data_IF_543529137313
#
_entry.id   IF_543529137313
#
_cell.length_a   1.000
_cell.length_b   1.000
_cell.length_c   1.000
_cell.angle_alpha   90.00
_cell.angle_beta   90.00
_cell.angle_gamma   90.00
#
_symmetry.space_group_name_H-M   'P 1'
#
loop_
_entity.id
_entity.type
_entity.pdbx_description
1 polymer ?
#
# COMPACT_ATOMS: atom_id res chain seq x y z
N UNK A 1 -63.08 10.27 -3.56
CA UNK A 1 -63.06 9.33 -4.39
C UNK A 1 -62.11 9.38 -5.51
N UNK A 2 -61.82 10.46 -5.85
CA UNK A 2 -60.58 10.39 -6.76
C UNK A 2 -59.31 10.27 -6.12
N UNK A 3 -59.42 10.79 -4.66
CA UNK A 3 -57.77 10.64 -4.25
C UNK A 3 -57.42 9.18 -3.82
N UNK A 4 -58.54 8.76 -3.61
CA UNK A 4 -58.74 6.95 -3.01
C UNK A 4 -58.01 6.04 -4.05
N UNK A 5 -58.44 6.51 -5.68
CA UNK A 5 -57.80 5.76 -6.85
C UNK A 5 -56.27 6.04 -7.11
N UNK A 6 -56.22 7.56 -6.97
CA UNK A 6 -54.53 8.06 -7.30
C UNK A 6 -53.65 7.16 -5.94
N UNK A 7 -54.16 7.07 -5.04
CA UNK A 7 -53.12 6.37 -3.81
C UNK A 7 -53.24 4.88 -4.38
N UNK A 8 -54.20 4.36 -4.54
CA UNK A 8 -54.16 2.74 -5.48
C UNK A 8 -53.62 2.37 -6.33
N UNK A 9 -53.45 3.82 -7.71
CA UNK A 9 -52.60 3.46 -8.69
C UNK A 9 -51.11 3.60 -8.24
N UNK A 10 -50.67 4.27 -7.45
CA UNK A 10 -49.72 5.06 -7.37
C UNK A 10 -48.72 3.72 -6.32
N UNK A 11 -49.48 3.06 -5.57
CA UNK A 11 -49.27 1.84 -4.63
C UNK A 11 -49.11 0.88 -5.47
N UNK A 12 -49.79 0.81 -6.76
CA UNK A 12 -49.79 -0.67 -7.31
C UNK A 12 -48.59 0.02 -8.42
N UNK A 13 -48.41 0.73 -9.28
CA UNK A 13 -46.72 1.13 -10.05
C UNK A 13 -45.87 1.22 -8.82
N UNK A 14 -45.76 1.90 -7.73
CA UNK A 14 -44.80 1.19 -6.83
C UNK A 14 -44.54 -0.18 -6.60
N UNK A 15 -45.22 -0.98 -6.35
CA UNK A 15 -45.20 -2.41 -5.96
C UNK A 15 -45.09 -3.34 -7.52
N UNK A 16 -45.05 -2.58 -8.60
CA UNK A 16 -44.50 -3.27 -10.04
C UNK A 16 -43.16 -2.71 -10.04
N UNK A 17 -42.82 -1.18 -9.88
CA UNK A 17 -41.66 -1.23 -9.92
C UNK A 17 -40.49 -1.84 -8.82
N UNK A 18 -41.30 -2.04 -7.66
CA UNK A 18 -40.48 -3.01 -6.88
C UNK A 18 -40.50 -4.59 -7.45
N UNK A 19 -41.01 -5.19 -8.54
CA UNK A 19 -41.04 -6.16 -8.48
C UNK A 19 -40.23 -6.48 -9.43
N UNK A 20 -39.76 -5.63 -10.97
CA UNK A 20 -39.19 -5.25 -12.16
C UNK A 20 -37.72 -5.16 -10.94
N UNK A 21 -37.79 -3.99 -10.25
CA UNK A 21 -36.12 -4.00 -9.74
C UNK A 21 -35.65 -5.46 -9.15
N UNK A 22 -36.41 -6.36 -8.50
CA UNK A 22 -36.17 -7.23 -7.87
C UNK A 22 -35.79 -8.63 -8.67
N UNK A 23 -36.58 -8.59 -9.76
CA UNK A 23 -36.39 -9.56 -11.05
C UNK A 23 -35.41 -9.11 -11.60
N UNK A 24 -34.89 -7.72 -11.90
CA UNK A 24 -34.07 -7.46 -12.74
C UNK A 24 -32.45 -7.62 -11.70
N UNK A 25 -32.47 -7.33 -10.19
CA UNK A 25 -31.67 -7.48 -9.48
C UNK A 25 -31.24 -9.07 -9.61
N UNK A 26 -32.26 -10.12 -9.18
CA UNK A 26 -31.76 -11.54 -9.65
C UNK A 26 -30.55 -11.78 -10.78
N UNK A 27 -31.44 -11.29 -11.73
CA UNK A 27 -30.19 -11.72 -13.25
C UNK A 27 -29.26 -11.02 -13.07
N UNK A 28 -29.18 -9.58 -12.41
CA UNK A 28 -28.01 -8.90 -12.24
C UNK A 28 -26.72 -9.59 -11.17
N UNK A 29 -27.20 -10.28 -9.93
CA UNK A 29 -26.63 -10.98 -9.50
C UNK A 29 -26.06 -12.29 -9.85
N UNK A 30 -26.91 -12.87 -10.93
CA UNK A 30 -26.33 -14.32 -11.02
C UNK A 30 -25.45 -14.45 -12.46
N UNK A 31 -25.88 -13.14 -13.33
CA UNK A 31 -25.35 -13.25 -14.35
C UNK A 31 -24.68 -12.07 -14.85
N UNK A 32 -24.73 -10.98 -14.61
CA UNK A 32 -24.13 -9.55 -14.71
C UNK A 32 -22.46 -9.40 -13.56
N UNK A 33 -23.28 -9.78 -12.54
CA UNK A 33 -21.86 -9.47 -11.34
C UNK A 33 -20.94 -10.37 -12.12
N UNK A 34 -20.54 -11.59 -11.84
CA UNK A 34 -19.83 -12.50 -12.18
C UNK A 34 -18.81 -11.67 -13.36
N UNK A 35 -19.77 -11.14 -14.46
CA UNK A 35 -18.71 -10.77 -15.60
C UNK A 35 -18.10 -9.47 -15.31
N UNK A 36 -19.05 -8.83 -14.80
CA UNK A 36 -18.39 -6.90 -14.32
C UNK A 36 -17.40 -7.13 -13.51
N UNK A 37 -17.73 -8.03 -12.61
CA UNK A 37 -16.31 -8.44 -11.51
C UNK A 37 -14.80 -9.16 -12.13
N UNK A 38 -15.10 -9.66 -13.42
CA UNK A 38 -13.97 -10.21 -14.83
C UNK A 38 -13.02 -8.75 -15.35
N UNK A 39 -14.94 -8.42 -16.07
CA UNK A 39 -13.77 -6.58 -16.42
C UNK A 39 -13.00 -5.77 -15.64
N UNK A 40 -13.78 -6.05 -14.03
CA UNK A 40 -12.75 -5.08 -12.99
C UNK A 40 -11.43 -5.64 -12.49
N UNK A 41 -11.38 -6.93 -12.94
CA UNK A 41 -10.08 -7.17 -12.56
C UNK A 41 -9.01 -7.77 -13.43
N UNK A 42 -9.48 -7.73 -15.03
CA UNK A 42 -8.59 -6.98 -16.19
C UNK A 42 -8.68 -5.98 -16.34
N UNK A 43 -9.03 -4.61 -15.83
CA UNK A 43 -8.88 -3.36 -15.66
C UNK A 43 -7.71 -3.18 -14.80
N UNK A 44 -7.86 -3.63 -13.54
CA UNK A 44 -6.87 -3.75 -12.64
C UNK A 44 -5.18 -4.06 -12.67
N UNK A 45 -5.68 -5.26 -13.51
CA UNK A 45 -4.26 -5.79 -13.91
C UNK A 45 -3.52 -5.00 -15.22
N UNK A 46 -4.32 -4.30 -16.32
CA UNK A 46 -3.89 -3.81 -17.45
C UNK A 46 -3.46 -2.18 -16.62
N UNK A 47 -4.28 -1.67 -15.87
CA UNK A 47 -3.71 -0.64 -15.26
C UNK A 47 -2.46 -0.91 -14.02
N UNK A 48 -2.49 -2.09 -13.60
CA UNK A 48 -0.82 -2.26 -13.15
C UNK A 48 0.11 -2.55 -14.27
N UNK A 49 0.07 -3.09 -15.12
CA UNK A 49 1.00 -3.64 -16.40
C UNK A 49 1.25 -2.01 -16.66
N UNK A 50 -0.04 -1.01 -17.00
CA UNK A 50 0.35 0.44 -17.73
C UNK A 50 1.34 1.39 -16.64
N UNK A 51 1.03 1.10 -15.19
CA UNK A 51 1.89 1.54 -14.23
C UNK A 51 3.41 1.62 -14.02
N UNK A 52 3.41 -0.02 -14.46
CA UNK A 52 4.59 -0.67 -14.31
C UNK A 52 5.57 -0.27 -15.37
N UNK A 53 4.79 0.20 -17.15
CA UNK A 53 5.72 0.55 -18.04
C UNK A 53 6.19 2.06 -17.70
N UNK A 54 4.84 2.99 -17.34
CA UNK A 54 5.58 4.48 -16.83
C UNK A 54 6.62 4.23 -15.44
N UNK A 55 6.37 3.89 -14.68
CA UNK A 55 7.31 4.31 -13.35
C UNK A 55 8.89 3.13 -13.27
N UNK A 56 8.28 2.14 -14.67
CA UNK A 56 9.70 1.32 -14.54
C UNK A 56 10.31 1.63 -15.71
N UNK A 57 10.02 2.04 -17.14
CA UNK A 57 10.71 1.87 -18.06
C UNK A 57 10.15 3.23 -19.05
N UNK A 58 9.49 3.79 -18.24
CA UNK A 58 9.16 5.35 -19.21
C UNK A 58 8.87 5.34 -20.67
N UNK A 59 7.71 5.51 -20.75
CA UNK A 59 6.60 5.76 -21.53
C UNK A 59 7.41 6.81 -22.40
N UNK A 60 8.09 6.73 -23.98
CA UNK A 60 8.10 7.76 -24.91
C UNK A 60 7.04 8.44 -25.69
N UNK A 61 7.65 9.18 -25.80
CA UNK A 61 6.38 10.76 -26.04
C UNK A 61 5.25 10.04 -27.05
N UNK A 62 5.57 9.62 -27.76
CA UNK A 62 4.53 8.94 -28.86
C UNK A 62 3.59 7.91 -28.14
N UNK A 63 4.12 7.29 -27.35
CA UNK A 63 2.89 6.46 -26.73
C UNK A 63 2.04 6.75 -25.43
N UNK A 64 3.07 8.01 -24.68
CA UNK A 64 2.18 8.55 -23.72
C UNK A 64 0.31 8.99 -23.74
N UNK A 65 0.24 9.75 -25.07
CA UNK A 65 -1.04 9.89 -25.38
C UNK A 65 -1.89 8.82 -25.24
N UNK A 66 -1.58 7.73 -25.65
CA UNK A 66 -2.35 6.25 -25.78
C UNK A 66 -2.01 5.58 -24.38
N UNK A 67 -1.73 6.38 -23.63
CA UNK A 67 -1.28 5.13 -22.02
C UNK A 67 -2.30 6.34 -21.43
N UNK A 68 -2.40 7.45 -21.36
CA UNK A 68 -3.47 8.30 -20.33
C UNK A 68 -4.55 8.58 -20.85
N UNK A 69 -5.33 8.07 -22.51
CA UNK A 69 -6.23 7.87 -22.75
C UNK A 69 -6.76 6.40 -22.21
N UNK A 70 -5.99 5.33 -22.13
CA UNK A 70 -6.38 3.92 -21.76
C UNK A 70 -6.56 4.24 -20.64
N UNK A 71 -5.75 4.44 -19.46
CA UNK A 71 -5.80 4.91 -17.84
C UNK A 71 -7.07 5.65 -17.60
N UNK A 72 -7.07 6.58 -18.60
CA UNK A 72 -9.06 7.46 -17.91
C UNK A 72 -9.88 6.34 -18.44
N UNK A 73 -9.93 5.78 -19.58
CA UNK A 73 -10.84 4.71 -19.60
C UNK A 73 -11.29 3.77 -18.64
N UNK A 74 -10.00 3.43 -18.34
CA UNK A 74 -9.94 2.09 -17.22
C UNK A 74 -10.53 2.81 -16.14
N UNK A 75 -10.50 4.10 -14.99
CA UNK A 75 -10.85 4.74 -14.21
C UNK A 75 -12.58 4.91 -14.57
N UNK A 76 -12.76 5.36 -15.65
CA UNK A 76 -14.40 5.72 -15.83
C UNK A 76 -15.28 3.75 -15.55
N UNK A 77 -14.18 3.14 -16.37
CA UNK A 77 -15.29 1.94 -15.96
C UNK A 77 -14.98 1.60 -14.81
N UNK A 78 -14.53 1.63 -13.70
CA UNK A 78 -14.41 1.70 -12.20
C UNK A 78 -15.34 1.97 -11.61
N UNK A 79 -15.50 3.49 -11.79
CA UNK A 79 -16.54 4.50 -11.65
C UNK A 79 -17.64 3.66 -11.83
N UNK A 80 -18.20 3.72 -13.51
CA UNK A 80 -19.16 3.24 -13.93
C UNK A 80 -19.71 1.82 -12.80
N UNK A 81 -18.92 0.96 -12.71
CA UNK A 81 -18.78 -0.22 -12.15
C UNK A 81 -19.65 0.08 -10.42
N UNK A 82 -19.04 0.68 -10.22
CA UNK A 82 -19.34 1.23 -8.86
C UNK A 82 -20.52 1.83 -8.54
N UNK A 83 -21.06 2.57 -9.54
CA UNK A 83 -22.74 3.03 -9.68
C UNK A 83 -23.34 2.04 -9.64
N UNK A 84 -23.19 1.28 -10.77
CA UNK A 84 -24.24 0.10 -10.98
C UNK A 84 -24.16 -1.25 -9.26
N UNK A 85 -22.81 -1.09 -9.18
CA UNK A 85 -23.15 -2.02 -7.57
C UNK A 85 -23.72 -1.74 -6.38
N UNK A 86 -23.76 0.04 -6.36
CA UNK A 86 -24.37 0.55 -5.08
C UNK A 86 -25.68 0.50 -5.74
N UNK A 87 -26.07 0.86 -6.81
CA UNK A 87 -27.71 0.44 -7.38
C UNK A 87 -28.60 -0.82 -7.12
N UNK A 88 -27.33 -1.91 -7.18
CA UNK A 88 -28.12 -2.78 -7.16
C UNK A 88 -27.74 -3.84 -5.40
N UNK A 89 -27.18 -3.05 -4.65
CA UNK A 89 -26.42 -3.51 -3.27
C UNK A 89 -27.43 -3.86 -2.11
N UNK A 90 -27.35 -4.98 -1.81
CA UNK A 90 -28.31 -5.84 -0.65
C UNK A 90 -27.73 -5.25 1.03
N UNK A 91 -28.41 -5.66 2.14
CA UNK A 91 -29.99 -5.06 1.88
C UNK A 91 -29.88 -3.52 2.29
N UNK A 92 -28.84 -2.84 3.11
CA UNK A 92 -29.13 -1.73 3.09
C UNK A 92 -27.85 -0.38 2.51
N UNK A 93 -27.90 0.97 2.04
CA UNK A 93 -26.86 1.31 1.42
C UNK A 93 -25.87 1.79 2.39
N UNK A 94 -25.87 1.69 3.65
CA UNK A 94 -24.94 2.01 4.61
C UNK A 94 -24.58 0.60 5.06
N UNK A 95 -25.02 -0.29 4.65
CA UNK A 95 -24.10 -1.94 5.07
C UNK A 95 -22.91 -2.13 3.55
N UNK A 96 -23.08 -1.44 2.19
CA UNK A 96 -22.46 -1.56 1.32
C UNK A 96 -21.40 -0.52 1.50
N UNK A 97 -21.93 0.91 1.70
CA UNK A 97 -20.73 1.62 2.34
C UNK A 97 -19.29 1.34 3.10
N UNK A 98 -20.29 0.18 4.03
CA UNK A 98 -19.18 -0.33 5.19
C UNK A 98 -17.86 -1.33 4.70
N UNK A 99 -18.49 -2.33 3.69
CA UNK A 99 -18.00 -3.28 2.92
C UNK A 99 -17.08 -2.77 1.58
N UNK A 100 -17.65 -1.89 1.21
CA UNK A 100 -16.80 -1.18 0.11
C UNK A 100 -16.25 0.15 0.05
N UNK A 101 -15.63 0.80 1.33
CA UNK A 101 -15.43 1.93 1.78
C UNK A 101 -14.37 2.13 0.87
N UNK A 102 -13.45 1.45 0.63
CA UNK A 102 -12.30 1.82 -0.36
C UNK A 102 -12.76 2.13 -1.93
N UNK A 103 -13.63 0.97 -2.41
CA UNK A 103 -13.82 1.13 -3.84
C UNK A 103 -14.72 2.94 -4.28
N UNK A 104 -15.61 2.99 -2.90
CA UNK A 104 -15.87 4.34 -3.11
C UNK A 104 -14.96 5.27 -2.39
N UNK A 105 -14.32 5.20 -1.45
CA UNK A 105 -13.06 6.40 -1.76
C UNK A 105 -12.38 6.56 -3.74
N UNK A 106 -12.34 5.28 -3.29
CA UNK A 106 -11.15 5.16 -5.15
C UNK A 106 -12.35 6.30 -6.37
N UNK A 107 -13.41 5.71 -6.21
CA UNK A 107 -14.34 6.38 -7.39
C UNK A 107 -14.88 7.76 -6.79
N UNK A 108 -15.09 8.06 -5.56
CA UNK A 108 -14.73 9.90 -5.33
C UNK A 108 -13.53 10.83 -5.42
N UNK A 109 -12.54 10.03 -5.54
CA UNK A 109 -11.29 10.48 -5.57
C UNK A 109 -10.76 10.76 -7.35
N UNK A 110 -11.42 9.50 -8.72
CA UNK A 110 -11.66 9.69 -10.07
C UNK A 110 -12.56 10.90 -10.31
N UNK A 111 -13.87 10.63 -9.24
CA UNK A 111 -14.60 12.35 -9.69
C UNK A 111 -14.26 13.65 -9.26
N UNK A 112 -13.72 13.30 -8.00
CA UNK A 112 -13.07 14.86 -7.79
C UNK A 112 -11.93 15.20 -8.59
N UNK A 113 -11.16 14.21 -9.18
CA UNK A 113 -9.89 14.96 -10.32
C UNK A 113 -10.85 15.55 -11.62
N UNK A 114 -11.88 14.62 -11.94
CA UNK A 114 -12.43 14.90 -12.69
C UNK A 114 -12.88 17.02 -12.87
N UNK A 115 -13.40 16.98 -11.48
CA UNK A 115 -14.14 18.22 -11.35
C UNK A 115 -13.03 19.09 -11.12
N UNK A 116 -11.78 18.77 -10.82
CA UNK A 116 -10.96 19.79 -10.14
C UNK A 116 -9.57 19.78 -10.79
N UNK A 117 -9.82 18.96 -12.11
CA UNK A 117 -8.95 19.00 -13.19
C UNK A 117 -7.99 20.64 -12.94
N UNK A 118 -8.72 21.16 -13.80
CA UNK A 118 -8.07 22.51 -14.71
C UNK A 118 -7.87 23.68 -13.16
N UNK A 119 -8.39 23.49 -12.63
CA UNK A 119 -8.25 24.33 -10.84
C UNK A 119 -6.76 24.55 -10.12
N UNK A 120 -6.73 22.55 -10.29
CA UNK A 120 -5.51 22.06 -9.88
C UNK A 120 -4.28 22.25 -10.26
N UNK A 121 -4.36 22.27 -11.77
CA UNK A 121 -3.32 22.67 -12.80
C UNK A 121 -2.91 23.76 -12.45
N UNK A 122 -3.69 24.90 -12.84
CA UNK A 122 -3.43 26.61 -12.45
C UNK A 122 -2.73 26.85 -11.00
N UNK A 123 -2.96 25.85 -10.14
CA UNK A 123 -2.52 26.27 -8.49
C UNK A 123 -1.13 25.81 -8.96
N UNK A 124 -0.96 24.38 -9.15
CA UNK A 124 0.39 23.51 -9.55
C UNK A 124 1.45 24.16 -10.18
N UNK A 125 0.76 24.97 -11.51
CA UNK A 125 1.78 25.40 -12.36
C UNK A 125 2.33 26.66 -12.00
N UNK A 126 1.22 27.82 -10.44
CA UNK A 126 1.51 28.57 -10.33
C UNK A 126 3.04 28.32 -9.41
N UNK A 127 3.33 26.93 -8.60
CA UNK A 127 4.33 26.90 -7.73
C UNK A 127 5.22 26.07 -8.28
N UNK A 128 5.81 25.94 -9.61
CA UNK A 128 6.58 25.74 -11.26
C UNK A 128 6.72 24.15 -11.18
N UNK A 129 5.52 23.66 -11.10
CA UNK A 129 4.81 22.38 -11.30
C UNK A 129 4.57 21.72 -12.83
N UNK A 130 5.44 21.54 -13.90
CA UNK A 130 4.34 22.15 -15.21
C UNK A 130 3.21 20.64 -15.41
N UNK A 131 2.02 21.47 -15.88
CA UNK A 131 0.80 21.13 -16.16
C UNK A 131 1.05 19.30 -16.43
N UNK A 132 1.81 18.93 -17.21
CA UNK A 132 2.20 17.31 -17.56
C UNK A 132 2.19 16.29 -16.63
N UNK A 133 3.48 17.30 -15.46
CA UNK A 133 3.61 16.03 -14.54
C UNK A 133 2.20 15.83 -13.42
N UNK A 134 1.79 17.40 -13.58
CA UNK A 134 0.83 17.23 -12.17
C UNK A 134 -0.27 15.87 -12.84
N UNK A 135 -0.78 15.69 -14.07
CA UNK A 135 -1.75 15.25 -14.69
C UNK A 135 -1.17 13.40 -14.41
N UNK A 136 0.43 13.39 -14.63
CA UNK A 136 0.61 12.03 -14.85
C UNK A 136 0.17 11.35 -13.35
N UNK A 137 1.40 12.32 -12.30
CA UNK A 137 1.42 12.18 -10.80
C UNK A 137 -0.03 12.18 -10.33
N UNK A 138 -1.20 12.15 -10.80
CA UNK A 138 -2.28 11.98 -10.10
C UNK A 138 -3.16 10.91 -10.63
N UNK A 139 -2.85 10.65 -12.18
CA UNK A 139 -2.71 9.55 -12.86
C UNK A 139 -2.57 7.69 -12.05
N UNK A 140 -1.36 7.95 -12.17
CA UNK A 140 -0.50 7.11 -11.00
C UNK A 140 -1.15 6.84 -9.49
N UNK A 141 -1.15 7.52 -9.01
CA UNK A 141 -1.76 7.44 -7.62
C UNK A 141 -3.21 6.68 -7.78
N UNK A 142 -4.03 7.40 -8.81
CA UNK A 142 -5.17 6.44 -8.82
C UNK A 142 -5.49 5.44 -9.17
N UNK A 143 -4.36 5.11 -10.29
CA UNK A 143 -3.69 3.86 -10.93
C UNK A 143 -3.23 2.59 -9.48
N UNK A 144 -2.44 3.69 -8.46
CA UNK A 144 -1.89 2.66 -7.62
C UNK A 144 -2.49 2.45 -6.42
N UNK A 145 -3.55 3.04 -6.36
CA UNK A 145 -4.89 3.21 -5.25
C UNK A 145 -5.86 1.84 -5.72
N UNK A 146 -6.09 1.85 -6.89
CA UNK A 146 -6.96 0.94 -7.67
C UNK A 146 -6.50 -0.62 -7.87
N UNK A 147 -4.94 -0.68 -7.81
CA UNK A 147 -4.19 -1.78 -8.17
C UNK A 147 -4.14 -2.91 -6.77
N UNK A 148 -3.92 -1.73 -5.88
CA UNK A 148 -3.78 -2.09 -4.60
C UNK A 148 -5.36 -2.58 -4.01
N UNK A 149 -6.55 -2.01 -4.24
CA UNK A 149 -7.83 -1.88 -4.43
C UNK A 149 -8.47 -3.61 -4.60
N UNK A 150 -7.83 -3.93 -6.12
CA UNK A 150 -7.67 -5.22 -6.75
C UNK A 150 -7.31 -6.17 -6.24
N UNK A 151 -5.82 -5.93 -5.85
CA UNK A 151 -5.15 -6.95 -4.87
C UNK A 151 -5.78 -7.52 -3.60
N UNK A 152 -6.60 -6.33 -2.88
CA UNK A 152 -7.25 -6.44 -1.81
C UNK A 152 -8.00 -7.85 -2.32
N UNK A 153 -9.09 -7.16 -2.98
CA UNK A 153 -10.22 -7.72 -3.42
C UNK A 153 -9.80 -9.34 -4.03
N UNK A 154 -8.20 -9.83 -4.86
CA UNK A 154 -7.72 -11.04 -4.66
C UNK A 154 -7.22 -11.87 -3.52
N UNK A 155 -6.67 -11.12 -2.66
CA UNK A 155 -6.26 -11.71 -1.36
C UNK A 155 -7.66 -11.94 -0.63
N UNK A 156 -9.03 -11.28 -0.45
CA UNK A 156 -9.96 -11.46 0.28
C UNK A 156 -10.40 -12.84 -0.45
N UNK A 157 -11.01 -13.24 -1.68
CA UNK A 157 -11.18 -13.97 -2.56
C UNK A 157 -10.35 -15.32 -2.33
N UNK A 158 -8.47 -15.01 -2.31
CA UNK A 158 -8.21 -16.50 -2.24
C UNK A 158 -8.23 -17.00 -0.53
N UNK A 159 -8.42 -16.11 0.10
CA UNK A 159 -9.01 -16.46 1.65
C UNK A 159 -10.07 -17.05 1.84
N UNK A 160 -11.21 -16.46 0.94
CA UNK A 160 -12.76 -17.41 0.85
C UNK A 160 -12.88 -18.44 0.56
N UNK A 161 -11.44 -19.06 -1.11
CA UNK A 161 -11.17 -20.18 -1.50
C UNK A 161 -9.96 -21.56 -0.58
N UNK A 162 -10.03 -20.84 0.69
CA UNK A 162 -9.15 -22.11 1.62
C UNK A 162 -10.02 -22.89 2.12
N UNK A 163 -10.17 -23.95 1.19
CA UNK A 163 -9.96 -25.52 1.80
C UNK A 163 -8.80 -26.04 2.42
N UNK A 164 -7.62 -25.32 1.94
CA UNK A 164 -6.47 -25.79 2.37
C UNK A 164 -5.81 -25.29 3.89
N UNK A 165 -5.57 -26.47 4.70
CA UNK A 165 -4.97 -27.13 6.14
C UNK A 165 -3.83 -26.81 5.83
N UNK A 166 -3.09 -25.28 5.31
CA UNK A 166 -1.60 -24.64 4.95
C UNK A 166 -1.37 -24.58 6.41
N UNK A 167 -0.06 -24.85 7.32
CA UNK A 167 0.38 -24.76 8.30
C UNK A 167 0.81 -23.21 8.57
N UNK A 168 0.51 -22.20 9.37
CA UNK A 168 0.86 -21.17 9.73
C UNK A 168 2.48 -20.53 9.47
N UNK A 169 3.15 -21.16 9.55
CA UNK A 169 5.06 -21.42 9.30
C UNK A 169 5.13 -20.98 7.65
N UNK A 170 4.59 -21.98 6.79
CA UNK A 170 4.44 -21.89 5.85
C UNK A 170 3.99 -20.78 4.97
N UNK A 171 2.84 -20.66 5.82
CA UNK A 171 1.90 -19.09 5.32
C UNK A 171 2.95 -17.95 5.28
N UNK A 172 3.70 -17.29 6.50
CA UNK A 172 4.64 -16.66 7.05
C UNK A 172 5.97 -16.57 5.66
N UNK A 173 6.80 -17.72 5.97
CA UNK A 173 7.75 -18.07 5.16
C UNK A 173 7.09 -17.41 3.47
N UNK A 174 5.93 -18.05 2.96
CA UNK A 174 5.41 -17.93 1.39
C UNK A 174 5.28 -16.68 1.18
N UNK A 175 4.51 -15.76 2.43
CA UNK A 175 4.64 -14.46 2.52
C UNK A 175 5.96 -13.32 2.34
N UNK A 176 7.15 -13.72 3.03
CA UNK A 176 8.44 -13.22 2.49
C UNK A 176 9.07 -13.44 1.29
N UNK A 177 8.66 -14.53 0.77
CA UNK A 177 9.60 -14.92 -0.45
C UNK A 177 8.48 -13.78 -1.34
N UNK A 178 6.65 -14.23 -1.26
CA UNK A 178 6.23 -13.16 -1.91
C UNK A 178 6.92 -11.77 -2.56
N UNK A 179 7.12 -10.91 -1.19
CA UNK A 179 7.68 -9.52 -1.14
C UNK A 179 9.51 -9.47 -1.11
N UNK A 180 10.26 -10.54 -1.18
CA UNK A 180 11.33 -10.60 -1.50
C UNK A 180 10.89 -10.75 -2.99
N UNK A 181 10.74 -11.15 -4.00
CA UNK A 181 10.46 -11.57 -4.95
C UNK A 181 9.91 -10.46 -6.21
N UNK A 182 8.45 -9.90 -5.26
CA UNK A 182 8.69 -8.34 -5.81
C UNK A 182 9.00 -7.25 -5.51
N UNK A 183 9.76 -7.34 -4.17
CA UNK A 183 11.13 -6.56 -4.82
C UNK A 183 12.06 -6.11 -5.80
N UNK A 184 12.49 -7.44 -5.70
CA UNK A 184 13.23 -8.15 -7.11
C UNK A 184 12.85 -7.59 -8.26
N UNK A 185 11.53 -7.43 -8.39
CA UNK A 185 10.80 -7.88 -9.61
C UNK A 185 11.13 -6.05 -9.83
N UNK A 186 10.72 -5.28 -9.03
CA UNK A 186 10.81 -3.87 -9.25
C UNK A 186 12.13 -3.41 -9.45
N UNK A 187 13.17 -3.50 -8.34
CA UNK A 187 14.40 -3.21 -8.64
C UNK A 187 15.04 -3.72 -9.87
N UNK A 188 14.67 -4.90 -10.48
CA UNK A 188 15.02 -4.82 -12.53
C UNK A 188 14.06 -4.15 -13.18
N UNK A 189 13.73 -3.59 -12.94
CA UNK A 189 13.40 -2.61 -13.95
C UNK A 189 14.30 -1.22 -14.11
N UNK A 190 14.39 -1.03 -15.12
CA UNK A 190 15.59 -0.28 -15.30
C UNK A 190 15.70 1.58 -14.61
N UNK A 191 14.33 1.92 -14.59
CA UNK A 191 14.21 3.14 -14.22
C UNK A 191 14.64 3.20 -12.40
N UNK A 192 14.59 2.53 -12.01
CA UNK A 192 15.09 1.76 -10.58
C UNK A 192 17.05 1.55 -10.06
N UNK A 193 17.32 1.69 -11.16
CA UNK A 193 18.79 1.41 -11.04
C UNK A 193 19.46 2.73 -11.63
N UNK A 194 20.76 3.28 -11.21
CA UNK A 194 21.20 4.17 -11.78
C UNK A 194 22.39 4.00 -12.46
N UNK A 195 22.98 3.01 -11.95
CA UNK A 195 24.22 2.01 -12.54
C UNK A 195 24.03 0.49 -12.84
N UNK A 196 24.51 0.14 -13.87
CA UNK A 196 24.79 -1.35 -14.15
C UNK A 196 24.95 -2.33 -13.18
N UNK A 197 23.57 -2.59 -12.33
CA UNK A 197 23.37 -3.55 -11.35
C UNK A 197 23.54 -5.16 -11.58
N UNK A 198 24.02 -6.16 -11.24
CA UNK A 198 24.15 -7.34 -11.28
C UNK A 198 22.77 -7.87 -11.20
N UNK A 199 21.90 -9.00 -11.72
CA UNK A 199 20.79 -9.40 -11.34
C UNK A 199 20.68 -10.28 -10.04
N UNK A 200 22.18 -10.78 -9.25
CA UNK A 200 21.89 -11.35 -8.38
C UNK A 200 21.81 -10.56 -7.16
N UNK A 201 22.99 -9.05 -7.30
CA UNK A 201 23.15 -8.09 -6.69
C UNK A 201 21.89 -7.48 -6.65
N UNK A 202 21.19 -7.40 -6.78
CA UNK A 202 19.35 -7.02 -7.17
C UNK A 202 18.75 -7.86 -6.24
N UNK A 203 18.69 -9.37 -6.64
CA UNK A 203 18.05 -10.21 -5.52
C UNK A 203 18.62 -10.12 -4.42
N UNK A 204 20.04 -10.17 -3.88
CA UNK A 204 20.32 -10.41 -2.57
C UNK A 204 20.03 -8.54 -2.25
N UNK A 205 19.95 -7.53 -2.77
CA UNK A 205 19.57 -5.95 -2.29
C UNK A 205 17.98 -6.37 -1.72
N UNK A 206 16.95 -6.96 -2.36
CA UNK A 206 15.36 -7.31 -1.87
C UNK A 206 15.58 -8.29 -1.06
N UNK A 207 16.43 -9.52 -0.85
CA UNK A 207 16.24 -10.49 0.28
C UNK A 207 17.30 -9.37 1.58
N UNK A 208 17.97 -9.11 1.62
CA UNK A 208 18.75 -8.50 2.68
C UNK A 208 18.19 -7.14 3.20
N UNK A 209 17.37 -6.32 2.33
CA UNK A 209 16.16 -5.51 2.67
C UNK A 209 14.70 -5.98 3.24
N UNK A 210 14.76 -6.93 3.13
CA UNK A 210 13.16 -7.63 3.54
C UNK A 210 13.65 -8.35 4.62
N UNK A 211 14.67 -9.18 4.75
CA UNK A 211 15.03 -9.57 6.18
C UNK A 211 16.07 -8.83 6.89
N UNK A 212 16.22 -7.47 6.70
CA UNK A 212 16.36 -6.49 7.28
C UNK A 212 17.76 -6.81 7.81
N UNK A 213 19.13 -6.98 7.24
CA UNK A 213 20.23 -7.63 7.71
C UNK A 213 21.25 -6.31 7.34
N UNK A 214 21.06 -5.99 6.17
CA UNK A 214 22.25 -4.46 5.90
C UNK A 214 23.30 -4.76 4.88
N UNK A 215 23.23 -6.17 4.97
CA UNK A 215 24.20 -6.20 3.82
C UNK A 215 24.28 -5.74 2.46
N UNK A 216 25.20 -4.99 1.99
CA UNK A 216 24.79 -4.47 0.66
C UNK A 216 25.96 -4.90 -0.57
N UNK A 217 26.23 -5.91 -1.61
CA UNK A 217 27.58 -5.48 -2.14
C UNK A 217 27.57 -4.84 -3.38
N UNK A 218 26.74 -3.50 -3.51
CA UNK A 218 27.01 -2.38 -4.08
C UNK A 218 26.74 -1.37 -3.23
N UNK A 219 26.70 0.03 -4.27
CA UNK A 219 26.47 1.04 -3.23
C UNK A 219 24.91 1.86 -3.87
N UNK A 220 24.12 1.75 -2.15
CA UNK A 220 22.90 1.97 -2.46
C UNK A 220 22.89 3.75 -3.26
N UNK A 221 23.73 4.36 -2.20
CA UNK A 221 23.41 5.52 -3.22
C UNK A 221 23.83 6.43 -4.25
N UNK A 222 25.17 5.67 -4.49
CA UNK A 222 25.08 5.44 -6.54
C UNK A 222 24.38 4.97 -7.15
N UNK A 223 24.12 3.78 -6.91
CA UNK A 223 23.95 2.68 -8.05
C UNK A 223 22.53 2.17 -7.95
N UNK A 224 21.50 2.74 -7.05
CA UNK A 224 19.80 3.17 -7.05
C UNK A 224 19.33 4.74 -7.52
N UNK A 225 18.42 4.51 -8.18
CA UNK A 225 17.63 5.86 -8.22
C UNK A 225 17.56 6.53 -6.67
N UNK A 226 16.66 7.41 -7.08
CA UNK A 226 15.43 8.19 -5.74
C UNK A 226 14.26 6.82 -5.66
N UNK A 227 13.66 6.29 -6.43
CA UNK A 227 12.69 5.52 -7.04
C UNK A 227 13.04 3.96 -6.53
N UNK A 228 14.71 3.84 -6.51
CA UNK A 228 14.87 2.55 -6.32
C UNK A 228 14.97 2.64 -4.43
N UNK A 229 15.76 3.20 -4.14
CA UNK A 229 15.68 3.78 -2.54
C UNK A 229 14.60 3.86 -2.29
N UNK A 230 13.38 3.98 -2.55
CA UNK A 230 12.05 3.97 -2.02
C UNK A 230 11.44 2.73 -2.13
N UNK A 231 12.11 2.00 -2.94
CA UNK A 231 11.43 0.63 -3.05
C UNK A 231 12.17 -0.34 -2.15
N UNK A 232 13.51 0.28 -1.87
CA UNK A 232 14.44 -0.81 -0.90
C UNK A 232 13.64 -0.17 0.83
N UNK A 233 13.60 1.32 0.41
CA UNK A 233 12.94 1.10 2.32
C UNK A 233 11.80 0.64 2.10
N UNK A 234 10.83 0.68 1.53
CA UNK A 234 9.72 -0.38 1.93
C UNK A 234 9.99 -1.50 2.06
N UNK A 235 10.53 -1.99 1.13
CA UNK A 235 11.00 -3.73 1.73
C UNK A 235 11.72 -3.76 3.45
N UNK A 236 12.45 -2.70 3.95
CA UNK A 236 12.78 -2.44 5.10
C UNK A 236 11.92 -2.51 6.38
N UNK A 237 10.58 -1.12 5.39
CA UNK A 237 9.68 -1.55 6.79
C UNK A 237 8.73 -2.96 6.64
N UNK A 238 8.61 -3.49 5.64
CA UNK A 238 7.71 -4.81 5.43
C UNK A 238 8.45 -5.61 6.42
N UNK A 239 9.83 -6.35 6.03
CA UNK A 239 10.20 -7.00 6.79
C UNK A 239 10.87 -6.31 8.27
N UNK A 240 10.92 -5.61 8.88
CA UNK A 240 10.67 -4.84 10.09
C UNK A 240 9.70 -5.03 11.04
N UNK A 241 8.79 -4.73 10.16
CA UNK A 241 6.89 -5.25 10.84
C UNK A 241 6.84 -6.79 10.64
N UNK A 242 7.29 -7.43 9.93
CA UNK A 242 7.06 -8.51 9.68
C UNK A 242 7.73 -9.48 11.03
N UNK A 243 9.23 -9.28 11.27
CA UNK A 243 10.15 -9.74 12.22
C UNK A 243 9.43 -8.93 13.78
N UNK A 244 9.35 -8.17 14.08
CA UNK A 244 8.50 -7.44 15.28
C UNK A 244 6.76 -8.46 15.23
N UNK A 245 6.31 -8.34 14.71
CA UNK A 245 4.95 -8.98 14.61
C UNK A 245 5.50 -10.57 15.09
N UNK A 246 6.16 -11.11 14.16
CA UNK A 246 6.88 -12.69 14.39
C UNK A 246 7.24 -12.64 15.76
N UNK A 247 7.89 -12.03 16.05
CA UNK A 247 8.81 -11.94 17.50
C UNK A 247 7.78 -11.80 18.60
N UNK A 248 7.07 -10.79 18.67
CA UNK A 248 6.10 -10.64 19.54
C UNK A 248 4.94 -12.06 19.88
N UNK A 249 4.73 -12.57 18.43
CA UNK A 249 4.03 -13.70 18.44
C UNK A 249 4.33 -14.81 19.34
N UNK A 250 5.84 -14.97 18.70
CA UNK A 250 6.33 -16.01 19.44
C UNK A 250 6.56 -15.83 21.25
N UNK A 251 7.17 -14.35 21.38
CA UNK A 251 7.24 -14.05 22.86
C UNK A 251 5.82 -14.61 23.28
N UNK A 252 4.61 -13.98 22.87
CA UNK A 252 3.23 -14.47 23.54
C UNK A 252 3.43 -16.16 23.61
N UNK A 253 3.70 -16.93 22.98
CA UNK A 253 3.80 -18.17 22.85
C UNK A 253 4.70 -19.01 23.87
N UNK A 254 5.84 -18.09 23.62
CA UNK A 254 7.22 -18.71 25.06
C UNK A 254 7.02 -18.16 26.26
N UNK A 255 5.94 -17.05 26.09
CA UNK A 255 5.68 -16.11 27.90
C UNK A 255 4.19 -17.06 28.54
N UNK A 256 4.06 -18.39 27.86
CA UNK A 256 2.97 -18.96 27.90
C UNK A 256 3.70 -19.78 29.04
N UNK A 257 3.57 -19.48 30.66
CA UNK A 257 3.78 -20.34 31.38
C UNK A 257 3.33 -19.15 32.96
N UNK A 258 2.68 -19.09 33.91
CA UNK A 258 2.16 -20.35 34.66
C UNK A 258 1.05 -20.44 36.07
N UNK A 259 0.13 -21.05 35.25
CA UNK A 259 -1.75 -21.36 35.84
C UNK A 259 -2.44 -21.81 35.06
N UNK A 260 -3.15 -22.83 35.96
CA UNK A 260 -4.35 -24.02 34.86
C UNK A 260 -5.45 -22.54 35.47
N UNK A 261 -5.44 -21.84 35.57
CA UNK A 261 -6.67 -20.84 36.22
C UNK A 261 -6.15 -19.28 34.77
N UNK A 262 -5.02 -19.76 34.58
CA UNK A 262 -4.85 -18.20 33.64
C UNK A 262 -5.44 -19.22 31.91
N UNK A 263 -4.80 -20.32 31.88
CA UNK A 263 -5.11 -21.32 31.15
C UNK A 263 -6.77 -21.38 30.83
N UNK A 264 -7.50 -21.49 31.82
CA UNK A 264 -8.99 -21.89 31.98
C UNK A 264 -9.42 -20.37 31.19
N UNK A 265 -9.11 -18.97 31.81
CA UNK A 265 -9.49 -17.44 31.55
C UNK A 265 -9.29 -17.41 30.04
N UNK A 266 -7.96 -17.90 29.83
CA UNK A 266 -7.62 -17.76 27.56
C UNK A 266 -8.36 -18.92 27.24
N UNK A 267 -8.78 -19.87 27.79
CA UNK A 267 -9.84 -20.44 26.90
C UNK A 267 -11.49 -20.42 26.67
N UNK A 268 -11.75 -19.63 27.54
CA UNK A 268 -12.76 -18.58 27.62
C UNK A 268 -12.90 -17.59 26.69
N UNK A 269 -11.66 -16.81 26.35
CA UNK A 269 -11.44 -15.68 25.45
C UNK A 269 -11.16 -16.57 24.32
N UNK A 270 -10.66 -17.48 23.89
CA UNK A 270 -10.50 -17.94 22.49
C UNK A 270 -11.45 -18.38 22.00
N UNK A 271 -12.85 -17.69 22.42
CA UNK A 271 -14.27 -18.34 21.52
C UNK A 271 -14.51 -17.25 20.44
N UNK A 272 -14.37 -17.06 19.34
CA UNK A 272 -14.58 -16.43 18.45
C UNK A 272 -13.56 -14.91 18.54
N UNK A 273 -12.65 -14.67 19.26
CA UNK A 273 -12.37 -13.12 19.29
C UNK A 273 -10.49 -12.98 18.90
N UNK A 274 -9.71 -14.28 18.79
CA UNK A 274 -8.64 -14.60 18.00
C UNK A 274 -7.67 -13.91 17.58
N UNK A 275 -8.83 -13.75 16.61
CA UNK A 275 -7.96 -12.69 14.78
C UNK A 275 -8.74 -11.12 15.04
N UNK A 276 -9.56 -10.89 15.95
CA UNK A 276 -9.65 -9.40 16.51
C UNK A 276 -8.23 -9.03 17.02
N UNK A 277 -7.95 -9.88 18.13
CA UNK A 277 -6.85 -9.64 18.90
C UNK A 277 -5.18 -9.76 17.98
N UNK A 278 -5.01 -10.53 17.18
CA UNK A 278 -3.92 -10.37 15.85
C UNK A 278 -4.44 -9.25 15.29
N UNK A 279 -5.45 -8.74 14.72
CA UNK A 279 -4.93 -7.08 14.16
C UNK A 279 -4.71 -6.28 14.76
N UNK A 280 -5.05 -5.88 16.18
CA UNK A 280 -5.17 -5.21 17.00
C UNK A 280 -3.57 -5.06 17.54
N UNK A 281 -2.80 -6.21 17.78
CA UNK A 281 -1.59 -6.13 17.79
C UNK A 281 -1.01 -5.02 16.92
N UNK A 282 -1.18 -6.01 15.23
CA UNK A 282 -0.32 -5.80 14.19
C UNK A 282 -0.29 -4.15 13.81
N UNK A 283 -1.80 -3.79 14.72
CA UNK A 283 -2.06 -1.96 14.13
C UNK A 283 -1.57 -1.44 15.22
N UNK A 284 -1.11 -1.60 16.51
CA UNK A 284 -0.44 -1.11 17.36
C UNK A 284 0.98 -1.10 16.78
N UNK A 285 1.27 -2.28 17.11
CA UNK A 285 3.26 -2.23 16.19
C UNK A 285 3.25 -0.90 15.25
N UNK A 286 2.33 -1.11 14.33
CA UNK A 286 2.76 -0.89 12.79
C UNK A 286 2.38 0.94 13.05
N UNK A 287 1.58 1.58 14.00
CA UNK A 287 1.58 2.93 14.13
C UNK A 287 2.12 3.72 15.48
N UNK A 288 2.51 2.73 16.19
CA UNK A 288 4.09 3.10 16.93
C UNK A 288 5.30 2.79 16.04
N UNK A 289 5.29 2.26 15.95
CA UNK A 289 6.34 2.55 14.42
C UNK A 289 6.54 3.56 13.63
N UNK A 290 5.78 3.76 12.93
CA UNK A 290 5.59 4.99 12.34
C UNK A 290 5.65 6.65 13.01
N UNK A 291 5.30 6.36 14.01
CA UNK A 291 5.11 7.42 15.37
C UNK A 291 7.16 7.47 15.81
N UNK A 292 7.29 6.83 16.01
CA UNK A 292 8.67 6.90 16.72
C UNK A 292 9.63 7.31 15.55
N UNK A 293 9.53 6.40 14.50
CA UNK A 293 10.36 6.46 12.83
C UNK A 293 9.89 8.11 12.77
N UNK A 294 9.09 8.98 12.79
CA UNK A 294 8.59 9.93 12.06
C UNK A 294 9.38 11.27 13.26
N UNK A 295 9.23 11.00 14.57
CA UNK A 295 9.97 11.45 15.51
C UNK A 295 11.44 11.61 15.09
N UNK A 296 12.02 10.23 14.62
CA UNK A 296 13.36 9.90 15.06
C UNK A 296 13.70 11.03 13.69
N UNK A 297 12.73 10.58 12.10
CA UNK A 297 12.93 11.79 11.63
C UNK A 297 13.22 13.20 11.27
N UNK A 298 12.77 13.30 12.03
CA UNK A 298 12.58 14.97 12.59
C UNK A 298 14.18 15.14 13.48
N UNK A 299 14.42 14.30 14.64
CA UNK A 299 15.73 14.81 14.75
C UNK A 299 16.49 14.84 13.92
N UNK A 300 16.84 13.89 13.36
CA UNK A 300 18.20 13.35 12.51
C UNK A 300 17.77 14.37 11.54
N UNK A 301 16.69 14.84 10.74
CA UNK A 301 16.53 16.12 9.74
C UNK A 301 17.54 17.10 10.30
N UNK A 302 16.97 17.46 11.56
CA UNK A 302 17.83 18.34 12.51
C UNK A 302 19.32 18.28 12.57
N UNK A 303 19.61 17.59 12.80
CA UNK A 303 21.13 17.20 12.91
C UNK A 303 22.04 17.43 11.82
N UNK A 304 21.56 16.98 10.73
CA UNK A 304 22.50 17.25 9.63
C UNK A 304 22.51 18.79 9.48
N UNK A 305 23.97 18.79 9.15
CA UNK A 305 24.58 20.36 8.66
C UNK A 305 23.59 20.45 8.25
N UNK A 306 23.60 22.20 8.11
CA UNK A 306 23.25 22.81 6.68
C UNK A 306 23.81 23.03 5.29
N UNK A 307 25.67 22.39 6.00
CA UNK A 307 26.85 22.73 4.97
C UNK A 307 26.60 21.50 4.08
N UNK A 308 26.04 20.14 4.73
CA UNK A 308 26.58 18.88 4.35
C UNK A 308 25.72 18.62 3.09
N UNK A 309 26.18 18.59 2.03
CA UNK A 309 26.00 18.10 0.87
C UNK A 309 26.01 16.51 0.30
N UNK A 310 24.84 16.27 0.65
CA UNK A 310 24.62 14.92 1.01
C UNK A 310 24.52 14.40 -0.51
N UNK A 311 24.81 13.85 -1.39
CA UNK A 311 24.37 13.38 -2.77
C UNK A 311 23.38 14.13 -3.63
N UNK A 312 22.79 15.08 -3.52
CA UNK A 312 21.76 15.98 -4.03
C UNK A 312 20.72 15.39 -4.00
N UNK A 313 20.06 14.68 -2.74
CA UNK A 313 18.78 14.18 -2.14
C UNK A 313 18.47 15.00 -1.07
N UNK A 314 17.22 15.22 -1.17
CA UNK A 314 15.96 16.09 0.15
C UNK A 314 16.82 15.99 1.42
N UNK A 315 17.04 16.64 2.07
CA UNK A 315 17.73 16.08 3.48
C UNK A 315 16.26 15.40 4.31
N UNK A 316 15.12 15.55 3.81
CA UNK A 316 13.96 15.32 4.79
C UNK A 316 14.32 13.53 4.12
N UNK A 317 14.39 13.11 3.21
CA UNK A 317 13.92 11.85 2.32
C UNK A 317 15.78 10.97 3.18
N UNK A 318 17.09 11.98 3.48
CA UNK A 318 17.53 11.27 4.07
C UNK A 318 17.34 10.60 5.55
N UNK A 319 17.03 11.89 6.41
CA UNK A 319 16.40 11.74 7.68
C UNK A 319 15.16 10.82 7.72
N UNK A 320 14.06 10.66 7.09
CA UNK A 320 13.25 9.72 6.70
C UNK A 320 13.46 8.25 6.75
N UNK A 321 14.77 7.59 5.73
CA UNK A 321 15.06 6.58 5.09
C UNK A 321 16.32 5.92 6.16
N UNK A 322 17.12 6.92 6.96
CA UNK A 322 17.98 6.73 8.10
C UNK A 322 16.63 6.10 8.84
N UNK A 323 15.86 7.21 9.44
CA UNK A 323 15.40 7.01 10.95
C UNK A 323 14.36 5.68 10.62
N UNK A 324 13.65 5.37 9.27
CA UNK A 324 13.38 3.49 9.36
C UNK A 324 14.44 2.36 9.16
N UNK A 325 15.56 3.26 8.97
CA UNK A 325 16.52 1.66 8.51
C UNK A 325 16.87 1.48 10.13
N UNK A 326 17.28 2.69 10.92
CA UNK A 326 17.39 2.70 12.18
C UNK A 326 16.91 1.66 13.27
N UNK A 327 15.41 2.47 13.04
CA UNK A 327 14.58 2.23 14.04
C UNK A 327 13.98 0.12 13.50
N UNK A 328 14.02 -0.27 12.41
CA UNK A 328 14.02 -1.30 11.87
C UNK A 328 15.06 -2.57 12.30
N UNK A 329 16.85 -1.76 12.34
CA UNK A 329 17.72 -2.31 12.48
C UNK A 329 18.16 -2.33 11.28
N UNK A 330 17.90 -2.23 9.97
CA UNK A 330 18.15 -2.80 8.96
C UNK A 330 19.84 -2.55 8.01
N UNK A 331 20.66 -1.30 8.94
CA UNK A 331 21.77 -1.42 8.37
C UNK A 331 22.10 -1.21 7.48
N UNK A 332 20.98 -0.45 6.52
CA UNK A 332 21.04 0.40 5.26
C UNK A 332 21.38 1.75 5.34
N UNK A 333 22.22 2.31 4.28
CA UNK A 333 22.34 4.01 4.17
C UNK A 333 22.52 4.32 2.84
N UNK A 334 22.31 5.58 2.71
CA UNK A 334 22.40 6.46 1.35
C UNK A 334 23.62 7.17 1.26
N UNK A 335 24.91 6.83 2.27
CA UNK A 335 26.09 7.57 2.56
C UNK A 335 26.60 6.11 1.91
N UNK A 336 27.65 6.16 1.03
CA UNK A 336 28.47 5.42 0.42
C UNK A 336 29.38 4.90 1.62
N UNK A 337 29.91 5.21 2.83
CA UNK A 337 30.62 5.21 3.64
C UNK A 337 29.81 5.06 5.30
N UNK A 338 28.45 4.81 4.55
CA UNK A 338 27.95 4.60 6.31
C UNK A 338 27.64 5.70 7.11
N UNK A 339 27.72 5.74 8.13
CA UNK A 339 27.28 7.03 8.90
C UNK A 339 29.13 7.43 9.37
N UNK A 340 30.13 6.95 8.72
CA UNK A 340 31.41 7.16 9.17
C UNK A 340 31.79 9.06 9.27
N UNK A 341 31.97 9.32 7.64
CA UNK A 341 31.95 10.76 7.23
C UNK A 341 30.91 11.77 8.50
N UNK A 342 29.38 11.42 8.47
CA UNK A 342 28.44 12.19 9.19
C UNK A 342 29.46 12.15 10.67
N UNK A 343 29.78 11.02 11.27
CA UNK A 343 29.58 10.90 12.50
C UNK A 343 31.36 11.70 12.81
N UNK A 344 31.81 12.17 11.56
CA UNK A 344 33.24 12.64 11.54
C UNK A 344 33.19 14.90 11.40
N UNK A 345 31.42 14.78 10.99
CA UNK A 345 31.39 16.40 10.99
C UNK A 345 31.74 17.21 12.07
N UNK A 346 31.69 18.49 12.75
CA UNK A 346 31.44 19.32 13.51
C UNK A 346 29.80 19.06 13.82
N UNK A 347 28.93 19.09 15.01
CA UNK A 347 27.85 19.97 15.39
C UNK A 347 26.56 18.41 14.62
N UNK A 348 27.39 17.62 14.07
CA UNK A 348 26.64 16.30 13.72
C UNK A 348 26.21 15.30 15.01
N UNK A 349 24.79 14.84 15.54
CA UNK A 349 24.66 14.45 16.76
C UNK A 349 24.25 12.88 16.29
N UNK A 350 25.17 12.00 16.81
CA UNK A 350 24.54 10.38 16.59
C UNK A 350 23.83 9.80 17.69
N UNK A 351 23.18 10.51 18.42
CA UNK A 351 22.17 10.26 19.70
C UNK A 351 20.94 10.01 19.08
N UNK A 352 20.17 10.76 17.55
CA UNK A 352 18.60 10.35 17.27
C UNK A 352 19.07 8.87 16.89
N UNK A 353 20.26 8.14 16.27
CA UNK A 353 20.10 6.77 15.49
C UNK A 353 20.63 5.66 16.55
N UNK A 354 21.53 6.06 17.77
CA UNK A 354 21.61 5.17 19.12
C UNK A 354 19.71 4.81 19.20
N UNK A 355 19.05 5.98 19.74
CA UNK A 355 17.86 6.16 20.46
C UNK A 355 17.10 4.87 19.06
N UNK A 356 17.06 5.22 17.78
CA UNK A 356 15.83 4.19 17.35
C UNK A 356 16.17 2.75 17.09
N UNK A 357 17.92 2.49 16.91
CA UNK A 357 18.43 1.31 17.20
C UNK A 357 17.90 0.62 18.44
N UNK A 358 17.80 1.40 19.72
CA UNK A 358 17.84 0.70 20.91
C UNK A 358 15.90 0.64 21.13
N UNK A 359 15.56 1.79 20.53
CA UNK A 359 14.00 1.44 20.60
C UNK A 359 13.13 0.91 20.08
N UNK A 360 14.08 0.28 18.58
CA UNK A 360 13.29 -0.95 17.43
C UNK A 360 13.81 -2.49 18.43
N UNK A 361 14.85 -2.26 18.75
CA UNK A 361 15.20 -3.19 19.26
C UNK A 361 14.61 -4.20 20.13
N UNK A 362 14.30 -3.47 21.51
CA UNK A 362 13.45 -3.27 22.62
C UNK A 362 12.07 -3.49 22.37
#
# INVERSE_FOLDING_TARGET
MKIFRLRRDLSRSLSALRRSYYANRNQYHHHIHPFFRLIFFLAGAASGAILVMEIGFGITARYRPLATMTTEAILVILVAYEIVSLIFAKPTVREHLRQHKMEILLAGLVIFQWIFRDPLISYLDARGLTSATTVLLFLAISQGLFVLNNLIHLVRRIQALRFLRVNPAMIFVGSFIIVILSGYALLSLPRFTAAPVSSIDRFFIAVSATCVTGLSPVDISRDFTFAGQIVILILIQIGGLGLMTLTSFFSLFLAGGHSISEQLLMRDLLSEDSLGEVRKIVRVIAVFTLIIEGIGAYFLHQSIPANFQGTGTNPWFHAIFHSVSAFCNAGFSLYSDSLVSLAELPGYSIVPFMGLIVLGGL
#
